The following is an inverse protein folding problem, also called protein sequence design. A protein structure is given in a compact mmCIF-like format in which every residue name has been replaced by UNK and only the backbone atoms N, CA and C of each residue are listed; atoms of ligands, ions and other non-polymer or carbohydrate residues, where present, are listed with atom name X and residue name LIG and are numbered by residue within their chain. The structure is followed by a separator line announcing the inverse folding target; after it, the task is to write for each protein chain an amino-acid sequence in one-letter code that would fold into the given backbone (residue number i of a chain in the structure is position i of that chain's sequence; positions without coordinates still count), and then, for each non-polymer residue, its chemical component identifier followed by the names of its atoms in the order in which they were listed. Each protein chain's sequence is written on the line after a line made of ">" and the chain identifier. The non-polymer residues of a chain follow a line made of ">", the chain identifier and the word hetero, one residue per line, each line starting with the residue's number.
data_IF_639244417832
#
_entry.id   IF_639244417832
#
_cell.length_a   1.000
_cell.length_b   1.000
_cell.length_c   1.000
_cell.angle_alpha   90.00
_cell.angle_beta   90.00
_cell.angle_gamma   90.00
#
_symmetry.space_group_name_H-M   'P 1'
#
loop_
_entity.id
_entity.type
_entity.pdbx_description
1 polymer ?
#
# COMPACT_ATOMS: atom_id res chain seq x y z
N UNK A 1 14.30 15.92 16.34
CA UNK A 1 14.14 14.95 14.46
C UNK A 1 12.21 15.47 15.09
N UNK A 2 11.77 16.04 14.47
CA UNK A 2 10.32 16.63 14.67
C UNK A 2 9.41 15.36 13.23
N UNK A 3 8.69 14.61 13.67
CA UNK A 3 7.54 13.97 13.24
C UNK A 3 6.90 14.11 11.91
N UNK A 4 7.77 14.81 11.02
CA UNK A 4 6.87 14.96 9.16
C UNK A 4 7.92 14.60 8.55
N UNK A 5 8.92 13.45 8.77
CA UNK A 5 9.03 12.62 7.59
C UNK A 5 7.94 11.58 7.54
N UNK A 6 7.19 11.63 7.37
CA UNK A 6 5.85 10.68 6.42
C UNK A 6 6.01 10.95 5.49
N UNK A 7 7.16 9.98 4.28
CA UNK A 7 6.56 9.78 3.02
C UNK A 7 7.11 10.90 1.89
N UNK A 8 8.64 10.35 1.79
CA UNK A 8 9.23 11.21 0.71
C UNK A 8 8.85 10.33 -0.06
N UNK A 9 8.94 10.22 -1.57
CA UNK A 9 8.85 9.39 -2.65
C UNK A 9 9.81 7.96 -2.29
N UNK A 10 11.34 8.46 -1.77
CA UNK A 10 12.22 7.69 -1.92
C UNK A 10 12.05 6.50 -0.73
N UNK A 11 11.43 7.02 0.46
CA UNK A 11 10.99 6.21 1.58
C UNK A 11 10.15 5.01 1.43
N UNK A 12 8.64 5.31 0.11
CA UNK A 12 8.15 4.32 -0.56
C UNK A 12 8.69 3.40 -1.02
N UNK A 13 9.78 4.00 -1.76
CA UNK A 13 10.79 2.91 -2.92
C UNK A 13 11.05 1.87 -1.44
N UNK A 14 12.25 3.02 -0.93
CA UNK A 14 12.99 1.67 0.07
C UNK A 14 12.17 0.96 0.70
N UNK A 15 10.82 0.76 1.49
CA UNK A 15 10.28 0.02 1.63
C UNK A 15 9.61 -1.52 0.77
N UNK A 16 9.49 -0.61 -0.20
CA UNK A 16 9.03 -1.53 -1.37
C UNK A 16 9.77 -2.56 -1.87
N UNK A 17 11.01 -2.10 -1.72
CA UNK A 17 12.10 -2.85 -2.31
C UNK A 17 12.57 -3.75 -1.09
N UNK A 18 12.81 -3.26 0.44
CA UNK A 18 12.99 -4.45 1.40
C UNK A 18 11.98 -5.53 1.53
N UNK A 19 10.60 -4.99 0.56
CA UNK A 19 9.51 -6.64 0.61
C UNK A 19 9.71 -7.13 -0.30
N UNK A 20 10.59 -6.31 -1.94
CA UNK A 20 10.89 -6.99 -2.94
C UNK A 20 11.79 -8.57 -2.23
N UNK A 21 13.19 -8.00 -1.80
CA UNK A 21 13.88 -8.79 -1.22
C UNK A 21 13.60 -9.84 -0.57
N UNK A 22 12.18 -9.22 0.38
CA UNK A 22 12.11 -10.74 1.23
C UNK A 22 10.79 -11.36 0.60
N UNK A 23 10.15 -11.33 -0.51
CA UNK A 23 9.09 -12.00 -1.30
C UNK A 23 9.66 -12.18 -2.36
N UNK A 24 10.44 -11.98 -3.24
CA UNK A 24 11.14 -12.20 -4.59
C UNK A 24 10.13 -11.95 -5.51
N UNK A 25 9.25 -11.16 -5.38
CA UNK A 25 7.62 -11.23 -6.58
C UNK A 25 7.66 -9.93 -7.17
N UNK A 26 7.98 -9.89 -8.30
CA UNK A 26 8.14 -8.37 -8.73
C UNK A 26 6.78 -7.79 -9.07
N UNK A 27 5.90 -8.75 -8.96
CA UNK A 27 4.44 -8.76 -9.31
C UNK A 27 3.83 -7.33 -7.99
N UNK A 28 4.68 -8.24 -6.54
CA UNK A 28 3.99 -7.85 -5.22
C UNK A 28 5.04 -6.24 -4.95
N UNK A 29 5.94 -6.41 -5.75
CA UNK A 29 6.87 -4.93 -5.23
C UNK A 29 5.69 -3.53 -6.12
N UNK A 30 5.86 -3.96 -7.91
CA UNK A 30 5.20 -3.00 -8.28
C UNK A 30 3.58 -2.70 -7.78
N UNK A 31 2.93 -3.78 -7.51
CA UNK A 31 1.48 -3.63 -6.59
C UNK A 31 1.22 -2.57 -5.25
N UNK A 32 2.59 -2.87 -4.47
CA UNK A 32 2.62 -2.38 -3.57
C UNK A 32 2.86 -0.90 -3.59
N UNK A 33 4.02 -0.47 -4.78
CA UNK A 33 4.32 1.02 -4.90
C UNK A 33 2.85 1.61 -5.71
N UNK A 34 2.14 0.76 -6.69
CA UNK A 34 1.05 1.42 -7.09
C UNK A 34 -0.05 1.94 -5.49
N UNK A 35 -0.18 1.39 -5.04
CA UNK A 35 -1.13 1.43 -3.76
C UNK A 35 -0.45 2.50 -3.08
N UNK A 36 0.61 2.44 -2.28
CA UNK A 36 1.26 3.26 -1.67
C UNK A 36 1.00 4.86 -2.26
N UNK A 37 1.34 4.90 -3.91
CA UNK A 37 1.18 5.99 -4.34
C UNK A 37 0.05 6.87 -4.82
N UNK A 38 -0.52 5.91 -4.79
CA UNK A 38 -2.77 6.28 -5.06
C UNK A 38 -3.19 6.82 -3.74
N UNK A 39 -2.40 5.75 -2.40
CA UNK A 39 -3.00 6.29 -1.38
C UNK A 39 -2.26 7.55 -0.92
N UNK A 40 -1.08 7.75 -1.37
CA UNK A 40 -0.44 9.47 -0.91
C UNK A 40 -1.25 10.37 -1.93
N UNK A 41 -1.24 10.44 -3.07
CA UNK A 41 -2.27 10.86 -3.61
C UNK A 41 -3.41 11.56 -3.13
N UNK A 42 -4.58 10.49 -2.74
CA UNK A 42 -5.54 10.96 -2.28
C UNK A 42 -5.39 11.16 -1.00
N UNK A 43 -4.24 11.37 0.26
CA UNK A 43 -3.89 11.93 1.03
C UNK A 43 -5.16 10.71 2.42
N UNK A 44 -4.40 9.92 1.98
CA UNK A 44 -5.00 8.66 3.13
C UNK A 44 -4.08 8.00 3.60
N UNK A 45 -3.87 7.82 4.79
CA UNK A 45 -2.17 7.20 5.95
C UNK A 45 -3.16 6.18 6.16
N UNK A 46 -2.07 5.55 6.29
CA UNK A 46 -2.60 4.16 6.99
C UNK A 46 -3.41 3.78 8.13
N UNK A 47 -3.78 4.92 9.24
CA UNK A 47 -4.88 4.60 10.65
C UNK A 47 -6.05 5.59 9.77
N UNK A 48 -5.98 6.40 8.71
CA UNK A 48 -7.71 7.04 8.48
C UNK A 48 -7.85 5.74 7.29
N UNK A 49 -7.31 4.81 6.77
CA UNK A 49 -7.31 3.47 5.92
C UNK A 49 -7.90 2.83 7.05
N UNK A 50 -7.37 1.95 7.79
CA UNK A 50 -7.51 1.66 8.70
C UNK A 50 -9.37 1.27 9.56
N UNK A 51 -9.33 3.10 9.30
CA UNK A 51 -10.81 3.16 10.33
C UNK A 51 -11.63 3.23 9.23
N UNK A 52 -11.44 3.71 8.03
CA UNK A 52 -12.54 3.90 7.05
C UNK A 52 -12.73 1.53 6.52
N UNK A 53 -12.08 1.50 6.63
CA UNK A 53 -12.42 -0.48 6.47
C UNK A 53 -12.47 -1.31 7.41
N UNK A 54 -12.66 -0.28 8.73
CA UNK A 54 -12.77 -1.39 9.97
C UNK A 54 -12.16 -2.48 9.85
N UNK A 55 -10.52 -1.99 9.96
CA UNK A 55 -9.59 -3.11 10.18
C UNK A 55 -8.25 -2.70 10.80
N UNK A 56 -7.51 -3.43 11.62
CA UNK A 56 -6.25 -2.91 12.08
C UNK A 56 -5.00 -2.03 11.05
N UNK A 57 -4.31 -1.46 11.39
CA UNK A 57 -3.32 -0.67 10.38
C UNK A 57 -2.44 -1.95 10.28
N UNK A 58 -2.15 -3.11 11.21
CA UNK A 58 -1.51 -4.07 10.62
C UNK A 58 -1.66 -4.56 9.63
N UNK A 59 -3.08 -5.42 9.96
CA UNK A 59 -3.69 -6.03 8.82
C UNK A 59 -4.02 -4.96 7.25
N UNK A 60 -3.84 -4.01 7.67
CA UNK A 60 -4.10 -3.14 6.11
C UNK A 60 -2.50 -2.96 5.66
N UNK A 61 -1.31 -2.98 6.84
CA UNK A 61 -0.15 -3.18 6.05
C UNK A 61 0.00 -4.44 5.30
N UNK A 62 -0.15 -5.66 5.95
CA UNK A 62 -0.09 -7.13 5.16
C UNK A 62 -0.96 -7.11 4.08
N UNK A 63 -2.00 -6.29 4.00
CA UNK A 63 -3.03 -6.42 2.58
C UNK A 63 -2.09 -5.41 1.55
N UNK A 64 -1.60 -4.16 1.81
CA UNK A 64 -0.55 -3.59 1.27
C UNK A 64 0.49 -4.08 0.65
N UNK A 65 1.34 -5.01 1.50
CA UNK A 65 2.30 -5.80 1.26
C UNK A 65 1.71 -6.66 0.02
N UNK A 66 0.85 -7.12 -0.22
CA UNK A 66 0.36 -8.69 -0.35
C UNK A 66 0.65 -9.63 -0.16
N UNK A 67 1.33 -9.77 1.87
CA UNK A 67 0.77 -10.79 2.68
C UNK A 67 -0.16 -11.46 3.08
N UNK A 68 -1.09 -10.65 2.70
CA UNK A 68 -2.46 -11.09 2.99
C UNK A 68 -3.41 -10.92 1.46
N UNK A 69 -4.60 -11.28 2.10
CA UNK A 69 -5.54 -11.00 0.79
C UNK A 69 -6.72 -10.85 1.11
N UNK A 70 -7.56 -9.74 0.60
CA UNK A 70 -8.78 -9.36 1.04
C UNK A 70 -10.10 -9.02 -0.38
N UNK A 71 -11.00 -9.91 -0.98
CA UNK A 71 -11.56 -9.51 -2.12
C UNK A 71 -11.77 -7.87 -1.67
N UNK A 72 -12.52 -7.54 -0.69
CA UNK A 72 -12.90 -5.99 -0.26
C UNK A 72 -11.81 -5.11 0.10
N UNK A 73 -10.66 -5.38 0.26
CA UNK A 73 -9.70 -4.69 -0.08
C UNK A 73 -9.29 -4.19 -1.19
N UNK A 74 -9.14 -5.66 -2.39
CA UNK A 74 -8.48 -5.08 -3.81
C UNK A 74 -9.78 -4.42 -4.36
N UNK A 75 -11.10 -4.86 -4.51
CA UNK A 75 -12.30 -3.62 -4.26
C UNK A 75 -11.97 -2.19 -4.14
N UNK A 76 -11.66 -2.37 -2.63
CA UNK A 76 -11.31 -0.45 -2.55
C UNK A 76 -10.23 -0.06 -3.28
N UNK A 77 -9.23 -1.04 -3.40
CA UNK A 77 -8.28 -0.59 -4.51
C UNK A 77 -8.90 -0.55 -5.66
N UNK A 78 -9.04 -0.89 -6.36
CA UNK A 78 -9.75 -0.59 -7.94
C UNK A 78 -11.04 0.56 -7.81
N UNK A 79 -11.48 0.41 -7.07
CA UNK A 79 -12.79 1.74 -7.23
C UNK A 79 -12.11 2.99 -6.14
N UNK A 80 -12.19 2.76 -5.42
CA UNK A 80 -12.08 3.70 -4.52
C UNK A 80 -10.14 4.86 -4.93
N UNK A 81 -9.48 3.81 -5.05
CA UNK A 81 -8.04 4.19 -5.31
C UNK A 81 -7.63 4.13 -7.06
N UNK A 82 -8.10 4.04 -7.53
CA UNK A 82 -7.59 3.66 -9.01
C UNK A 82 -7.07 3.09 -9.56
N UNK A 83 -6.56 2.02 -8.46
CA UNK A 83 -5.31 1.16 -8.96
C UNK A 83 -5.79 -0.55 -9.93
N UNK A 84 -5.52 -0.43 -11.00
CA UNK A 84 -5.63 -1.22 -12.01
C UNK A 84 -4.24 -2.32 -11.91
N UNK A 85 -4.10 -3.58 -11.47
CA UNK A 85 -3.11 -4.57 -11.94
C UNK A 85 -2.64 -5.02 -13.41
N UNK A 86 -3.65 -4.91 -14.15
CA UNK A 86 -3.85 -5.27 -15.79
C UNK A 86 -2.86 -4.22 -16.26
N UNK A 87 -1.42 -4.97 -16.47
CA UNK A 87 -0.35 -4.14 -17.17
C UNK A 87 0.63 -3.59 -16.11
N UNK A 88 0.53 -4.43 -14.77
CA UNK A 88 1.64 -4.08 -13.74
C UNK A 88 2.35 -5.57 -13.93
#
# INVERSE_FOLDING_TARGET
>A
MKKKELQSIDYIKERADENLAKTKSVFLYRRELAIRFALRQKEFTQKKLAKRLKMTESYVSKLITGERYSKDFEFFVRYNLGVDYLGI
#
